data_IF_372422406002
#
_entry.id   IF_372422406002
#
_cell.length_a   1.000
_cell.length_b   1.000
_cell.length_c   1.000
_cell.angle_alpha   90.00
_cell.angle_beta   90.00
_cell.angle_gamma   90.00
#
_symmetry.space_group_name_H-M   'P 1'
#
loop_
_entity.id
_entity.type
_entity.pdbx_description
1 polymer ?
#
# COMPACT_ATOMS: atom_id res chain seq x y z
N UNK A 1 -3.34 10.90 29.04
CA UNK A 1 -2.57 10.34 27.53
C UNK A 1 -1.89 11.48 27.40
N UNK A 2 -2.27 12.90 27.17
CA UNK A 2 -1.83 13.61 26.54
C UNK A 2 -0.13 14.45 27.12
N UNK A 3 -0.08 14.01 28.36
CA UNK A 3 0.81 14.50 28.95
C UNK A 3 2.38 13.77 29.22
N UNK A 4 1.76 12.67 29.31
CA UNK A 4 2.84 11.36 28.37
C UNK A 4 3.31 11.15 27.16
N UNK A 5 2.42 11.80 26.15
CA UNK A 5 2.84 12.44 24.79
C UNK A 5 4.10 13.01 24.63
N UNK A 6 3.92 14.11 25.49
CA UNK A 6 4.51 15.49 25.72
C UNK A 6 5.37 15.63 26.16
N UNK A 7 5.45 14.55 27.34
CA UNK A 7 7.07 14.37 28.18
C UNK A 7 7.99 13.30 27.32
N UNK A 8 7.20 11.98 26.49
CA UNK A 8 7.67 11.56 25.52
C UNK A 8 8.21 12.33 24.66
N UNK A 9 8.04 13.04 23.86
CA UNK A 9 8.08 14.21 22.78
C UNK A 9 9.84 14.87 23.20
N UNK A 10 9.91 15.17 24.75
CA UNK A 10 11.03 15.82 25.33
C UNK A 10 12.45 15.55 25.25
N UNK A 11 11.85 13.43 26.01
CA UNK A 11 13.04 12.72 26.38
C UNK A 11 13.32 11.65 24.61
N UNK A 12 12.48 11.18 24.56
CA UNK A 12 13.50 9.82 23.72
C UNK A 12 12.09 9.36 21.88
N UNK A 13 11.20 10.76 22.19
CA UNK A 13 10.21 10.70 21.11
C UNK A 13 11.32 10.83 20.19
N UNK A 14 11.98 11.66 19.37
CA UNK A 14 13.04 12.12 18.77
C UNK A 14 13.87 10.94 18.05
N UNK A 15 14.37 9.95 19.42
CA UNK A 15 14.94 8.82 18.95
C UNK A 15 14.15 7.64 18.29
N UNK A 16 12.77 7.37 19.35
CA UNK A 16 12.16 6.65 18.50
C UNK A 16 11.51 7.34 17.39
N UNK A 17 10.78 8.04 16.77
CA UNK A 17 11.34 8.71 15.44
C UNK A 17 12.29 8.03 14.67
N UNK A 18 13.16 8.59 15.18
CA UNK A 18 14.40 8.19 14.01
C UNK A 18 14.37 6.54 13.88
N UNK A 19 14.47 5.87 14.83
CA UNK A 19 14.44 4.07 14.51
C UNK A 19 13.29 3.93 13.90
N UNK A 20 11.80 4.49 13.92
CA UNK A 20 11.34 3.71 12.98
C UNK A 20 11.36 4.13 12.00
N UNK A 21 11.76 5.55 11.48
CA UNK A 21 12.22 6.22 10.26
C UNK A 21 13.63 5.07 9.57
N UNK A 22 14.15 4.75 10.07
CA UNK A 22 15.18 4.07 9.75
C UNK A 22 14.75 2.77 9.15
N UNK A 23 13.99 1.95 10.38
CA UNK A 23 13.34 0.63 10.12
C UNK A 23 12.34 1.17 8.66
N UNK A 24 11.02 1.99 8.57
CA UNK A 24 10.71 2.07 7.29
C UNK A 24 11.59 2.55 6.40
N UNK A 25 13.13 2.93 6.68
CA UNK A 25 13.87 2.96 5.57
C UNK A 25 13.69 4.24 4.46
N UNK A 26 13.49 5.05 5.43
CA UNK A 26 13.00 6.73 5.16
C UNK A 26 14.14 7.83 4.08
N UNK A 27 15.19 7.28 5.63
CA UNK A 27 16.82 7.74 5.53
C UNK A 27 17.35 7.30 4.32
N UNK A 28 17.53 5.69 3.93
CA UNK A 28 18.30 5.11 3.21
C UNK A 28 17.34 6.08 1.58
N UNK A 29 16.46 5.79 1.45
CA UNK A 29 15.53 6.20 -0.10
C UNK A 29 15.61 8.20 -0.36
N UNK A 30 15.65 8.82 0.98
CA UNK A 30 15.26 10.28 0.82
C UNK A 30 16.54 10.93 0.84
N UNK A 31 17.99 10.55 1.71
CA UNK A 31 19.15 10.82 1.97
C UNK A 31 20.04 10.13 1.69
N UNK A 32 19.99 8.86 1.33
CA UNK A 32 21.21 8.13 1.00
C UNK A 32 21.44 7.22 2.35
N UNK A 33 22.92 7.43 2.94
CA UNK A 33 23.57 6.86 3.81
C UNK A 33 23.10 8.12 5.14
N UNK A 34 22.84 9.40 4.88
CA UNK A 34 22.81 10.19 6.21
C UNK A 34 20.88 10.26 6.48
N UNK A 35 21.28 10.48 7.99
CA UNK A 35 20.45 10.60 8.40
C UNK A 35 20.12 12.02 9.78
N UNK A 36 18.97 12.49 10.26
CA UNK A 36 19.08 13.51 11.30
C UNK A 36 18.03 13.09 12.13
N UNK A 37 17.83 13.83 13.51
CA UNK A 37 17.15 13.76 14.64
C UNK A 37 16.05 14.35 14.09
N UNK A 38 15.11 13.94 14.10
CA UNK A 38 13.28 14.97 14.15
C UNK A 38 13.30 16.10 15.33
N UNK A 39 14.16 17.15 15.73
CA UNK A 39 13.53 18.27 17.04
C UNK A 39 12.83 18.96 16.73
N UNK A 40 12.17 19.53 15.80
CA UNK A 40 10.95 19.77 15.47
C UNK A 40 9.70 18.39 15.32
N UNK A 41 8.70 18.47 16.87
CA UNK A 41 7.50 17.72 16.18
C UNK A 41 6.63 18.39 15.11
N UNK A 42 6.53 17.49 14.17
CA UNK A 42 5.65 18.14 12.67
C UNK A 42 4.17 17.22 13.32
N UNK A 43 3.31 18.20 13.42
CA UNK A 43 1.52 17.55 13.78
C UNK A 43 1.19 17.70 12.48
N UNK A 44 0.55 16.75 11.93
CA UNK A 44 0.04 16.58 10.08
C UNK A 44 -1.50 16.03 10.42
N UNK A 45 -2.45 16.70 10.31
CA UNK A 45 -3.87 15.94 10.62
C UNK A 45 -4.56 15.98 9.14
N UNK A 46 -5.45 15.31 8.28
CA UNK A 46 -6.52 15.73 7.31
C UNK A 46 -7.53 15.68 7.75
N UNK A 47 -8.13 16.74 7.52
CA UNK A 47 -9.53 16.75 8.08
C UNK A 47 -10.41 15.64 6.57
N UNK A 48 -11.42 15.04 7.80
CA UNK A 48 -12.43 14.60 7.29
C UNK A 48 -13.52 14.35 6.97
N UNK A 49 -13.87 15.72 7.41
CA UNK A 49 -15.68 16.81 6.94
C UNK A 49 -15.69 15.75 8.82
N UNK A 50 -17.08 17.10 9.29
CA UNK A 50 -18.03 16.48 10.70
C UNK A 50 -17.05 16.65 11.79
N UNK A 51 -16.09 17.91 12.08
CA UNK A 51 -14.84 17.93 13.23
C UNK A 51 -14.11 16.58 12.94
N UNK A 52 -14.05 15.70 12.27
CA UNK A 52 -13.46 14.58 12.74
C UNK A 52 -11.74 14.56 11.73
N UNK A 53 -10.69 14.78 12.42
CA UNK A 53 -9.48 14.64 11.99
C UNK A 53 -8.47 13.01 11.82
N UNK A 54 -8.16 13.20 10.84
CA UNK A 54 -7.20 11.74 10.62
C UNK A 54 -5.38 12.03 10.48
N UNK A 55 -4.92 12.05 11.79
CA UNK A 55 -3.63 12.28 12.14
C UNK A 55 -2.54 11.51 11.78
N UNK A 56 -1.23 11.62 11.28
CA UNK A 56 -0.38 11.34 10.36
C UNK A 56 0.43 11.20 11.13
N UNK A 57 0.39 9.68 11.87
CA UNK A 57 1.97 9.62 13.26
C UNK A 57 3.16 9.24 12.77
N UNK A 58 3.57 7.79 12.80
CA UNK A 58 5.16 7.22 11.71
C UNK A 58 4.68 6.30 11.37
N UNK A 59 3.76 6.27 10.02
CA UNK A 59 3.71 4.98 9.48
C UNK A 59 2.55 4.52 9.60
N UNK A 60 1.44 4.88 10.08
CA UNK A 60 0.09 4.71 10.26
C UNK A 60 -0.85 4.38 8.62
N UNK A 61 -1.35 4.10 8.81
CA UNK A 61 -2.08 3.90 7.73
C UNK A 61 -3.06 4.45 7.23
N UNK A 62 -3.37 5.66 6.24
CA UNK A 62 -4.20 6.39 5.68
C UNK A 62 -4.80 5.93 4.02
N UNK A 63 -6.06 5.81 4.23
CA UNK A 63 -6.91 5.66 2.56
C UNK A 63 -6.69 6.97 2.03
N UNK A 64 -6.77 6.82 0.54
CA UNK A 64 -6.04 7.68 -0.47
C UNK A 64 -7.34 8.34 -0.55
N UNK A 65 -8.81 8.07 -0.29
CA UNK A 65 -9.98 8.64 0.05
C UNK A 65 -9.70 9.74 1.21
N UNK A 66 -9.04 9.68 1.98
CA UNK A 66 -8.92 10.03 3.45
C UNK A 66 -7.83 11.01 3.24
N UNK A 67 -7.40 11.59 2.04
CA UNK A 67 -6.11 12.36 2.07
C UNK A 67 -6.33 12.76 0.32
N UNK A 68 -7.57 13.15 0.10
CA UNK A 68 -7.95 14.18 -1.09
C UNK A 68 -7.66 15.42 -0.95
N UNK A 69 -7.74 15.80 0.20
CA UNK A 69 -7.42 17.44 0.52
C UNK A 69 -6.12 17.74 1.44
N UNK A 70 -5.81 18.95 0.97
CA UNK A 70 -4.58 19.23 1.60
C UNK A 70 -4.45 18.97 3.43
N UNK A 71 -3.35 18.69 3.90
CA UNK A 71 -3.30 18.27 5.27
C UNK A 71 -3.46 20.05 6.40
N UNK A 72 -3.76 19.93 7.04
CA UNK A 72 -3.37 20.93 8.51
C UNK A 72 -2.31 20.49 9.05
N UNK A 73 -1.38 21.47 9.34
CA UNK A 73 0.10 21.47 9.74
C UNK A 73 0.49 21.96 10.65
N UNK A 74 0.71 21.67 11.65
CA UNK A 74 0.76 22.40 13.26
C UNK A 74 2.64 22.04 13.59
N UNK A 75 3.22 23.37 13.62
CA UNK A 75 4.59 22.72 14.34
C UNK A 75 5.02 23.91 14.98
N UNK A 76 6.10 24.16 15.95
CA UNK A 76 6.44 25.01 17.24
C UNK A 76 7.79 25.67 15.74
N UNK A 77 8.01 27.05 16.17
CA UNK A 77 8.66 28.29 15.68
C UNK A 77 8.67 29.43 16.07
N UNK A 78 10.13 29.73 15.36
CA UNK A 78 10.17 31.42 16.21
C UNK A 78 9.63 32.29 15.17
N UNK A 79 9.19 33.53 15.62
CA UNK A 79 8.22 34.05 14.35
C UNK A 79 9.48 34.51 13.15
N UNK A 80 10.23 34.67 13.36
CA UNK A 80 11.54 35.13 12.28
C UNK A 80 12.25 34.15 11.44
N UNK A 81 11.54 33.12 11.62
CA UNK A 81 12.75 31.91 10.96
C UNK A 81 11.37 31.31 9.52
N UNK A 82 12.32 31.10 8.63
CA UNK A 82 11.78 30.86 7.81
C UNK A 82 11.76 29.26 7.43
N UNK A 83 10.69 28.52 6.82
CA UNK A 83 10.29 26.86 6.80
C UNK A 83 10.07 26.37 5.30
N UNK A 84 10.68 25.32 5.13
CA UNK A 84 10.14 24.55 3.91
C UNK A 84 9.90 23.39 3.92
N UNK A 85 8.97 23.05 3.60
CA UNK A 85 7.97 21.41 4.24
C UNK A 85 7.80 21.33 2.75
N UNK A 86 7.99 19.94 2.42
CA UNK A 86 8.05 19.00 1.30
C UNK A 86 6.93 17.24 1.72
N UNK A 87 6.47 17.25 0.67
CA UNK A 87 5.69 16.11 0.83
C UNK A 87 6.22 15.64 -0.22
N UNK A 88 6.69 14.21 -0.21
CA UNK A 88 7.24 12.96 -1.14
C UNK A 88 7.05 11.89 -1.32
N UNK A 89 6.93 10.94 -1.99
CA UNK A 89 6.36 9.73 -2.64
C UNK A 89 7.41 9.06 -2.89
N UNK A 90 8.27 7.82 -2.05
CA UNK A 90 9.50 7.27 -2.75
C UNK A 90 9.28 5.90 -3.51
N UNK A 91 8.12 5.69 -3.57
CA UNK A 91 7.70 4.30 -4.15
C UNK A 91 6.64 4.50 -4.83
N UNK A 92 6.71 5.89 -5.21
CA UNK A 92 4.95 5.89 -6.47
C UNK A 92 5.82 6.45 -7.79
N UNK A 93 7.00 6.36 -8.42
CA UNK A 93 7.15 6.87 -9.32
C UNK A 93 7.15 5.84 -10.72
N UNK A 94 6.53 6.10 -11.67
CA UNK A 94 5.68 5.00 -12.10
C UNK A 94 6.94 4.75 -13.74
N UNK A 95 7.74 5.57 -14.04
CA UNK A 95 8.60 5.33 -14.89
C UNK A 95 10.33 5.22 -15.06
N UNK A 96 10.55 5.65 -13.78
CA UNK A 96 12.29 6.00 -13.62
C UNK A 96 12.29 5.40 -12.12
N UNK A 97 13.53 4.32 -11.98
CA UNK A 97 13.33 3.81 -11.05
C UNK A 97 14.76 5.02 -9.78
N UNK A 98 14.39 4.49 -8.65
CA UNK A 98 14.96 5.68 -7.64
C UNK A 98 14.64 7.27 -8.16
N UNK A 99 13.70 7.44 -8.43
CA UNK A 99 12.87 8.99 -8.43
C UNK A 99 11.99 8.49 -7.49
N UNK A 100 11.47 10.18 -7.18
CA UNK A 100 10.49 10.55 -6.25
C UNK A 100 9.16 10.82 -6.67
N UNK A 101 7.69 11.04 -6.68
CA UNK A 101 6.89 12.02 -6.85
C UNK A 101 6.86 13.05 -5.85
N UNK A 102 6.95 14.15 -5.64
CA UNK A 102 6.84 15.70 -5.54
C UNK A 102 5.03 15.85 -5.11
N UNK A 103 4.36 15.54 -4.08
CA UNK A 103 3.04 15.39 -3.92
C UNK A 103 2.75 17.10 -3.61
N UNK A 104 3.32 17.79 -2.66
CA UNK A 104 3.39 18.77 -1.95
C UNK A 104 4.77 19.69 -1.73
N UNK A 105 5.39 21.20 -2.34
CA UNK A 105 6.11 21.74 -1.48
C UNK A 105 5.52 23.33 -1.21
N UNK A 106 5.98 23.74 -0.36
CA UNK A 106 5.67 25.17 0.39
C UNK A 106 7.06 25.62 0.92
N UNK A 107 7.67 26.43 0.15
CA UNK A 107 8.91 27.06 0.68
C UNK A 107 8.30 28.56 1.53
N UNK A 108 9.32 29.02 2.41
CA UNK A 108 10.07 30.47 2.81
C UNK A 108 8.42 30.46 3.80
N UNK A 109 7.95 29.71 4.67
CA UNK A 109 6.91 29.35 5.19
C UNK A 109 7.36 30.22 6.57
N UNK A 110 6.79 31.50 7.07
CA UNK A 110 7.54 32.55 8.08
C UNK A 110 6.83 31.95 9.24
N UNK A 111 7.72 31.48 10.45
CA UNK A 111 7.02 30.94 11.57
C UNK A 111 6.25 29.65 11.23
N UNK A 112 5.47 29.49 11.84
CA UNK A 112 4.34 28.32 11.58
C UNK A 112 3.52 28.75 10.48
N UNK A 113 2.87 29.81 10.19
CA UNK A 113 2.12 29.99 9.29
C UNK A 113 2.27 29.41 7.90
N UNK A 114 1.91 28.13 7.64
CA UNK A 114 2.08 27.72 5.96
C UNK A 114 1.09 28.02 4.86
N UNK A 115 -0.22 29.04 5.57
CA UNK A 115 -0.64 29.82 4.78
C UNK A 115 0.32 30.72 3.89
N UNK A 116 0.84 31.51 4.58
CA UNK A 116 1.69 32.55 3.94
C UNK A 116 3.37 31.93 3.47
N UNK A 117 3.46 30.97 3.62
CA UNK A 117 4.40 30.21 2.38
C UNK A 117 4.39 30.44 1.21
N UNK A 118 5.73 30.29 0.01
CA UNK A 118 5.38 30.51 -1.08
C UNK A 118 5.00 28.72 -1.33
N UNK A 119 3.99 28.74 -2.16
CA UNK A 119 2.74 27.53 -2.86
C UNK A 119 4.25 26.91 -4.15
N UNK A 120 4.92 25.90 -4.11
CA UNK A 120 6.17 25.60 -5.62
C UNK A 120 5.55 24.41 -5.78
N UNK A 121 5.02 23.60 -5.26
CA UNK A 121 4.66 22.43 -5.91
C UNK A 121 2.66 22.37 -4.68
N UNK A 122 1.90 22.96 -6.15
CA UNK A 122 0.42 22.35 -5.64
C UNK A 122 0.06 20.75 -4.92
N UNK A 123 -0.37 21.16 -4.02
CA UNK A 123 -1.22 19.64 -3.28
C UNK A 123 -1.69 18.35 -4.14
N UNK A 124 -0.85 17.49 -4.33
CA UNK A 124 -1.32 16.62 -5.57
C UNK A 124 -1.84 14.98 -4.29
N UNK A 125 -3.00 15.18 -4.48
CA UNK A 125 -3.40 13.58 -3.60
C UNK A 125 -2.61 12.37 -4.20
N UNK A 126 -2.39 11.60 -3.02
CA UNK A 126 -1.78 10.13 -3.29
C UNK A 126 -2.94 9.39 -4.24
N UNK A 127 -2.27 8.30 -5.04
CA UNK A 127 -2.51 7.92 -6.06
C UNK A 127 -1.65 6.28 -6.17
N UNK A 128 -1.89 5.78 -5.10
CA UNK A 128 -0.62 4.37 -4.77
C UNK A 128 -1.96 3.16 -5.76
N UNK A 129 -0.99 2.77 -6.91
CA UNK A 129 -1.65 1.74 -8.16
C UNK A 129 -2.06 0.85 -7.10
N UNK A 130 -2.81 0.04 -8.20
CA UNK A 130 -3.56 -1.05 -7.95
C UNK A 130 -2.28 -2.27 -8.23
N UNK A 131 -1.98 -3.23 -6.77
CA UNK A 131 -1.25 -4.21 -7.08
C UNK A 131 0.04 -4.29 -6.85
N UNK A 132 0.18 -2.74 -6.48
CA UNK A 132 2.18 -2.46 -6.18
C UNK A 132 1.79 -2.55 -4.49
N UNK A 133 0.65 -2.72 -3.66
CA UNK A 133 0.95 -2.83 -2.08
C UNK A 133 1.02 -1.56 -1.41
N UNK A 134 1.94 -1.12 -0.41
CA UNK A 134 2.00 0.15 0.35
C UNK A 134 3.04 1.08 -0.05
N UNK A 135 2.67 2.60 -0.58
CA UNK A 135 3.69 3.36 -0.60
C UNK A 135 3.11 4.60 0.61
N UNK A 136 4.66 5.36 0.99
CA UNK A 136 5.17 5.62 2.20
C UNK A 136 4.93 7.18 1.21
N UNK A 137 4.15 8.20 2.12
CA UNK A 137 3.76 9.17 1.90
C UNK A 137 4.68 10.11 2.99
N UNK A 138 5.71 10.69 2.43
CA UNK A 138 6.75 11.28 3.74
C UNK A 138 6.66 13.13 3.85
N UNK A 139 6.52 13.56 4.84
CA UNK A 139 6.65 15.14 5.06
C UNK A 139 8.09 15.15 5.91
N UNK A 140 8.63 16.44 5.04
CA UNK A 140 9.68 16.45 5.71
C UNK A 140 10.09 17.98 5.77
N UNK A 141 10.15 18.73 7.50
CA UNK A 141 10.01 20.26 7.47
C UNK A 141 11.57 20.18 7.95
N UNK A 142 12.30 21.49 6.89
CA UNK A 142 13.25 22.19 6.42
C UNK A 142 13.21 23.14 7.48
N UNK A 143 14.49 23.85 7.98
CA UNK A 143 14.60 24.59 8.81
C UNK A 143 15.63 26.06 7.54
N UNK A 144 15.33 26.96 7.10
CA UNK A 144 15.79 28.13 6.48
C UNK A 144 16.81 28.90 7.41
N UNK A 145 18.19 29.25 6.97
CA UNK A 145 18.68 30.16 7.37
C UNK A 145 18.11 31.76 7.16
N UNK A 146 17.90 32.10 5.79
CA UNK A 146 17.72 32.66 5.03
C UNK A 146 16.59 32.62 3.86
N UNK A 147 15.94 33.68 3.50
CA UNK A 147 14.62 33.11 2.22
C UNK A 147 15.50 33.05 1.04
N UNK A 148 14.71 31.95 0.69
CA UNK A 148 15.54 31.36 -0.50
C UNK A 148 14.21 31.17 -1.99
N UNK A 149 15.30 31.49 -3.04
CA UNK A 149 14.45 31.43 -4.05
C UNK A 149 14.34 30.07 -4.83
N UNK A 150 12.68 29.73 -4.81
CA UNK A 150 12.54 28.41 -5.54
C UNK A 150 12.08 28.78 -7.05
N UNK A 151 12.58 29.78 -7.45
CA UNK A 151 12.32 29.89 -9.35
C UNK A 151 12.41 28.98 -10.16
N UNK A 152 13.57 27.90 -9.91
CA UNK A 152 14.10 26.69 -10.87
C UNK A 152 13.27 25.98 -10.81
N UNK A 153 12.38 25.66 -9.71
CA UNK A 153 11.86 24.61 -9.09
C UNK A 153 10.16 25.29 -9.41
N UNK A 154 9.40 26.08 -9.77
CA UNK A 154 7.95 26.46 -10.22
C UNK A 154 7.87 26.68 -11.85
N UNK A 155 7.45 25.39 -11.83
CA UNK A 155 6.82 25.13 -13.01
C UNK A 155 5.66 25.42 -13.68
N UNK A 156 4.76 25.74 -15.10
CA UNK A 156 3.76 26.60 -15.21
C UNK A 156 2.55 26.00 -15.45
N UNK A 157 2.73 24.29 -15.34
CA UNK A 157 2.09 23.56 -15.95
C UNK A 157 2.45 22.04 -14.97
N UNK A 158 1.49 21.90 -14.08
CA UNK A 158 2.16 20.43 -13.45
C UNK A 158 1.54 19.47 -13.97
N UNK A 159 2.57 18.79 -14.90
CA UNK A 159 2.08 17.23 -15.58
C UNK A 159 3.10 16.69 -14.40
N UNK A 160 2.60 15.04 -14.45
CA UNK A 160 3.27 14.20 -13.43
C UNK A 160 5.02 13.99 -14.06
N UNK A 161 5.51 14.50 -15.33
CA UNK A 161 6.51 14.69 -15.54
C UNK A 161 7.34 15.13 -14.58
N UNK A 162 6.46 16.60 -14.77
CA UNK A 162 7.15 17.65 -13.83
C UNK A 162 7.07 17.39 -12.09
N UNK A 163 6.38 16.83 -11.68
CA UNK A 163 6.80 16.57 -10.20
C UNK A 163 7.76 15.20 -10.33
N UNK A 164 8.39 14.93 -10.78
CA UNK A 164 9.56 14.04 -10.71
C UNK A 164 10.56 14.67 -10.01
N UNK A 165 11.03 13.87 -8.73
CA UNK A 165 11.70 14.82 -7.45
C UNK A 165 12.34 13.83 -7.33
N UNK A 166 13.83 14.68 -6.45
CA UNK A 166 14.52 13.88 -5.86
C UNK A 166 14.99 14.61 -4.42
N UNK A 167 14.47 14.35 -3.23
CA UNK A 167 14.48 14.85 -1.66
C UNK A 167 16.42 15.24 -1.55
N UNK A 168 17.07 13.93 -2.32
CA UNK A 168 18.58 13.71 -1.83
C UNK A 168 18.86 14.70 -2.96
N UNK A 169 19.09 15.46 -4.40
CA UNK A 169 19.68 16.57 -4.68
C UNK A 169 19.33 17.63 -4.26
N UNK A 170 18.03 17.84 -4.32
CA UNK A 170 17.26 19.05 -3.66
C UNK A 170 18.17 19.25 -2.17
N UNK A 171 18.59 18.67 -1.40
CA UNK A 171 18.84 19.11 -0.06
C UNK A 171 20.53 18.86 -0.16
N UNK A 172 21.04 18.02 -1.14
CA UNK A 172 22.39 18.43 -1.50
C UNK A 172 22.72 19.63 -2.16
N UNK A 173 22.17 20.25 -2.84
CA UNK A 173 22.57 21.62 -3.33
C UNK A 173 22.39 22.69 -2.28
N UNK A 174 21.24 22.65 -1.70
CA UNK A 174 21.01 23.76 -0.65
C UNK A 174 21.46 23.41 1.28
N UNK A 175 22.02 22.39 1.25
CA UNK A 175 22.80 21.87 3.15
C UNK A 175 23.03 23.26 3.96
N UNK A 176 24.01 24.00 2.89
CA UNK A 176 24.67 24.73 3.69
C UNK A 176 23.09 26.03 4.41
N UNK A 177 22.26 26.26 3.53
CA UNK A 177 21.07 27.23 3.82
C UNK A 177 19.87 26.56 4.42
N UNK A 178 19.74 25.06 4.42
CA UNK A 178 18.65 24.63 5.22
C UNK A 178 19.22 23.21 5.97
N UNK A 179 18.25 22.92 6.86
CA UNK A 179 18.90 21.73 7.87
C UNK A 179 17.03 21.16 7.65
N UNK A 180 17.01 19.91 8.11
CA UNK A 180 16.23 18.98 7.77
C UNK A 180 15.80 19.06 9.60
N UNK A 181 14.54 19.40 9.90
CA UNK A 181 14.21 19.65 11.34
C UNK A 181 13.21 18.49 11.64
N UNK A 182 12.12 18.82 10.94
CA UNK A 182 10.78 17.99 11.30
C UNK A 182 10.66 16.05 10.23
N UNK A 183 9.98 15.65 10.96
CA UNK A 183 9.51 14.30 9.94
C UNK A 183 8.42 13.76 10.21
N UNK A 184 7.27 13.59 9.51
CA UNK A 184 6.26 12.64 9.85
C UNK A 184 6.02 11.42 8.34
N UNK A 185 5.51 10.45 8.46
CA UNK A 185 4.98 10.06 7.30
C UNK A 185 3.71 8.96 7.54
N UNK A 186 3.13 8.87 6.52
CA UNK A 186 2.08 7.36 7.04
C UNK A 186 2.26 6.78 5.62
N UNK A 187 1.41 5.36 5.45
CA UNK A 187 1.30 4.47 4.18
C UNK A 187 0.08 4.30 3.73
N UNK A 188 0.30 4.51 2.52
CA UNK A 188 -1.21 4.30 1.60
C UNK A 188 -1.40 3.02 0.74
N UNK A 189 -2.49 2.73 0.61
CA UNK A 189 -2.07 1.57 -0.48
C UNK A 189 -3.93 2.08 -1.46
N UNK A 190 -4.03 1.12 -2.34
CA UNK A 190 -4.77 1.28 -3.35
C UNK A 190 -6.23 1.23 -2.99
N UNK A 191 -7.16 2.22 -3.48
CA UNK A 191 -8.65 2.63 -3.35
C UNK A 191 -9.38 3.55 -4.71
N UNK A 192 -10.56 2.86 -4.30
CA UNK A 192 -11.42 3.45 -5.77
C UNK A 192 -11.05 4.55 -6.50
N UNK A 193 -10.90 5.85 -4.90
CA UNK A 193 -10.57 7.33 -5.55
C UNK A 193 -9.25 7.49 -6.29
N UNK A 194 -8.48 6.52 -6.63
CA UNK A 194 -7.51 6.15 -6.96
C UNK A 194 -7.91 5.95 -8.39
N UNK A 195 -8.60 5.30 -8.81
CA UNK A 195 -9.51 5.24 -10.28
C UNK A 195 -10.08 6.41 -10.74
N UNK A 196 -10.45 7.21 -9.85
CA UNK A 196 -11.64 8.29 -10.45
C UNK A 196 -10.44 8.97 -10.62
N UNK A 197 -9.46 9.21 -9.97
CA UNK A 197 -8.38 10.47 -10.22
C UNK A 197 -7.38 10.21 -11.51
N UNK A 198 -6.95 8.97 -11.78
CA UNK A 198 -7.26 8.97 -13.09
C UNK A 198 -7.20 9.08 -14.44
N UNK A 199 -8.87 8.94 -14.22
CA UNK A 199 -9.89 8.92 -15.30
C UNK A 199 -10.42 10.69 -15.13
N UNK A 200 -10.30 11.18 -13.91
CA UNK A 200 -11.13 12.14 -13.68
C UNK A 200 -10.03 13.54 -14.06
N UNK A 201 -9.11 13.57 -13.64
CA UNK A 201 -7.91 14.56 -13.34
C UNK A 201 -6.49 14.15 -14.53
N UNK A 202 -6.36 12.75 -14.63
CA UNK A 202 -5.21 12.48 -15.84
C UNK A 202 -5.59 12.49 -16.83
N UNK A 203 -6.90 11.88 -17.20
CA UNK A 203 -7.85 11.42 -18.95
C UNK A 203 -6.76 10.30 -18.78
N UNK A 204 -6.25 9.67 -18.37
CA UNK A 204 -5.66 7.93 -18.91
C UNK A 204 -6.54 6.87 -17.84
N UNK A 205 -6.00 5.72 -18.64
CA UNK A 205 -6.39 4.68 -18.01
C UNK A 205 -5.37 3.80 -16.46
N UNK A 206 -6.10 3.59 -15.41
CA UNK A 206 -5.22 3.19 -14.54
C UNK A 206 -4.43 2.14 -14.75
N UNK A 207 -2.85 1.85 -14.65
CA UNK A 207 -2.22 1.16 -14.76
C UNK A 207 -2.85 -0.26 -13.39
N UNK A 208 -2.55 -1.44 -13.82
CA UNK A 208 -3.02 -2.75 -12.65
C UNK A 208 -1.07 -3.81 -13.11
N UNK A 209 -1.32 -3.56 -11.69
CA UNK A 209 -0.11 -4.62 -11.56
C UNK A 209 -0.29 -5.89 -10.85
N UNK A 210 0.64 -6.88 -11.15
CA UNK A 210 0.32 -7.80 -10.43
C UNK A 210 2.06 -8.33 -9.96
N UNK A 211 1.73 -9.07 -8.61
CA UNK A 211 3.11 -9.50 -8.40
C UNK A 211 3.71 -11.06 -9.45
N UNK A 212 4.49 -10.69 -10.11
CA UNK A 212 4.89 -11.79 -10.81
C UNK A 212 5.79 -12.65 -9.79
N UNK A 213 4.77 -14.10 -9.57
CA UNK A 213 5.53 -14.81 -9.07
C UNK A 213 7.15 -15.61 -9.62
N UNK A 214 8.24 -15.78 -9.15
CA UNK A 214 9.22 -16.72 -9.60
C UNK A 214 8.37 -17.96 -10.23
N UNK A 215 8.80 -18.50 -11.38
CA UNK A 215 8.61 -20.11 -11.79
C UNK A 215 9.28 -20.94 -10.58
N UNK A 216 7.79 -22.00 -10.47
CA UNK A 216 8.66 -23.09 -9.63
C UNK A 216 9.94 -23.52 -10.12
N UNK A 217 10.43 -23.58 -8.91
CA UNK A 217 11.77 -24.82 -10.08
C UNK A 217 11.15 -26.26 -9.94
N UNK A 218 11.40 -26.77 -11.15
CA UNK A 218 11.06 -28.26 -10.92
C UNK A 218 12.57 -29.04 -11.46
N UNK A 219 12.41 -30.17 -10.79
CA UNK A 219 13.96 -31.21 -11.47
C UNK A 219 13.39 -31.35 -12.66
N UNK A 220 14.35 -32.06 -13.22
CA UNK A 220 14.40 -32.71 -14.79
C UNK A 220 13.56 -34.11 -14.79
N UNK A 221 11.99 -33.83 -15.27
CA UNK A 221 11.01 -35.09 -15.44
C UNK A 221 11.98 -36.25 -15.72
N UNK A 222 12.56 -36.86 -14.63
CA UNK A 222 13.18 -38.77 -14.86
C UNK A 222 11.57 -40.34 -15.39
N UNK A 223 12.23 -40.90 -16.26
CA UNK A 223 11.32 -41.40 -16.60
C UNK A 223 10.70 -42.79 -15.77
N UNK A 224 11.53 -42.48 -14.54
CA UNK A 224 11.44 -43.79 -13.13
C UNK A 224 10.99 -42.99 -12.03
N UNK A 225 10.78 -41.83 -11.85
CA UNK A 225 10.61 -41.63 -10.23
C UNK A 225 10.07 -41.77 -9.41
N UNK A 226 11.31 -42.66 -8.71
CA UNK A 226 10.97 -43.29 -7.21
C UNK A 226 11.05 -42.96 -6.13
N UNK A 227 9.99 -43.50 -5.29
CA UNK A 227 9.13 -42.73 -4.68
C UNK A 227 8.32 -41.55 -4.47
N UNK A 228 8.20 -41.36 -5.52
CA UNK A 228 7.50 -39.59 -6.30
C UNK A 228 5.40 -40.76 -5.63
N UNK A 229 4.80 -39.99 -5.43
CA UNK A 229 3.70 -40.25 -5.56
C UNK A 229 3.12 -39.60 -7.16
N UNK A 230 2.91 -40.75 -7.89
CA UNK A 230 2.44 -40.90 -9.46
C UNK A 230 1.58 -39.41 -9.92
N UNK A 231 0.68 -39.12 -8.82
CA UNK A 231 -0.25 -38.13 -9.47
C UNK A 231 0.03 -37.02 -9.22
N UNK A 232 1.09 -36.07 -8.20
CA UNK A 232 1.37 -35.22 -8.02
C UNK A 232 2.87 -34.91 -9.01
N UNK A 233 3.90 -35.95 -8.81
CA UNK A 233 5.03 -36.11 -10.00
C UNK A 233 4.18 -35.98 -11.56
N UNK A 234 3.46 -36.64 -12.13
CA UNK A 234 3.38 -36.17 -13.38
C UNK A 234 2.56 -34.72 -13.67
N UNK A 235 1.38 -34.01 -12.84
CA UNK A 235 0.63 -32.82 -12.56
C UNK A 235 2.06 -31.58 -12.96
N UNK A 236 3.07 -32.32 -11.86
CA UNK A 236 4.42 -31.33 -11.95
C UNK A 236 4.74 -30.49 -13.08
N UNK A 237 4.62 -31.72 -14.42
CA UNK A 237 4.95 -31.47 -15.70
C UNK A 237 3.82 -31.49 -16.61
N UNK A 238 2.70 -31.19 -16.31
CA UNK A 238 1.49 -31.29 -16.96
C UNK A 238 1.55 -29.71 -17.29
N UNK A 239 0.98 -29.46 -18.69
CA UNK A 239 0.17 -27.69 -18.57
C UNK A 239 -0.77 -27.31 -17.23
N UNK A 240 -0.84 -26.34 -17.17
CA UNK A 240 -1.54 -26.40 -15.90
C UNK A 240 -2.76 -26.20 -16.45
N UNK A 241 -3.24 -25.71 -17.86
CA UNK A 241 -4.32 -25.76 -18.58
C UNK A 241 -5.23 -26.44 -18.79
N UNK A 242 -4.44 -27.95 -19.12
CA UNK A 242 -4.66 -29.43 -19.34
C UNK A 242 -4.94 -30.03 -17.86
N UNK A 243 -4.74 -29.57 -16.86
CA UNK A 243 -4.89 -29.74 -15.28
C UNK A 243 -6.34 -29.19 -15.22
N UNK A 244 -6.24 -27.86 -15.64
CA UNK A 244 -7.76 -27.15 -15.08
C UNK A 244 -8.61 -27.69 -16.30
N UNK A 245 -8.57 -27.88 -17.11
CA UNK A 245 -9.45 -28.61 -18.23
C UNK A 245 -10.09 -29.59 -17.34
N UNK A 246 -9.09 -30.95 -17.13
CA UNK A 246 -9.68 -31.99 -16.10
C UNK A 246 -10.63 -31.79 -14.88
N UNK A 247 -10.03 -30.87 -14.37
CA UNK A 247 -10.83 -30.45 -12.78
C UNK A 247 -11.93 -29.77 -13.44
N UNK A 248 -12.12 -29.28 -14.34
CA UNK A 248 -13.50 -28.33 -14.66
C UNK A 248 -14.53 -29.56 -14.96
N UNK A 249 -14.20 -30.10 -16.10
CA UNK A 249 -14.59 -31.46 -16.98
C UNK A 249 -15.28 -32.32 -15.56
N UNK A 250 -14.10 -33.20 -14.47
CA UNK A 250 -14.81 -33.45 -13.20
C UNK A 250 -15.74 -32.35 -12.65
N UNK A 251 -15.58 -31.68 -12.67
CA UNK A 251 -16.80 -30.91 -11.45
C UNK A 251 -17.96 -30.55 -12.87
N UNK A 252 -18.06 -30.49 -13.56
CA UNK A 252 -19.11 -30.38 -14.45
C UNK A 252 -20.21 -31.43 -14.50
N UNK A 253 -19.16 -32.77 -14.56
CA UNK A 253 -19.60 -33.90 -14.54
C UNK A 253 -20.91 -34.25 -13.93
N UNK A 254 -20.15 -33.66 -12.22
CA UNK A 254 -21.03 -34.06 -10.76
C UNK A 254 -22.36 -33.31 -10.16
N UNK A 255 -21.65 -31.47 -11.09
CA UNK A 255 -23.15 -30.47 -10.57
C UNK A 255 -24.06 -31.05 -12.24
N UNK A 256 -25.20 -30.79 -11.33
CA UNK A 256 -26.27 -30.94 -12.46
C UNK A 256 -26.96 -29.11 -12.56
N UNK A 257 -26.29 -28.76 -13.43
CA UNK A 257 -27.17 -27.31 -13.58
C UNK A 257 -28.51 -26.98 -12.83
N UNK A 258 -29.66 -28.10 -13.26
CA UNK A 258 -30.97 -27.43 -12.49
C UNK A 258 -31.29 -28.37 -11.13
N UNK A 259 -30.27 -28.88 -10.34
CA UNK A 259 -30.82 -29.26 -9.30
C UNK A 259 -30.25 -28.28 -8.17
N UNK A 260 -30.32 -27.90 -7.12
CA UNK A 260 -29.95 -27.48 -5.79
C UNK A 260 -28.31 -27.84 -6.13
N UNK A 261 -27.59 -27.11 -5.43
CA UNK A 261 -25.96 -27.70 -5.23
C UNK A 261 -26.21 -28.54 -3.82
N UNK A 262 -25.24 -29.47 -3.46
CA UNK A 262 -25.44 -30.79 -2.40
C UNK A 262 -24.74 -29.80 -1.27
N UNK A 263 -25.08 -30.04 -0.41
CA UNK A 263 -24.87 -28.98 0.52
C UNK A 263 -23.89 -29.33 1.37
N UNK A 264 -22.51 -28.63 1.70
CA UNK A 264 -21.01 -29.10 2.21
C UNK A 264 -21.28 -29.67 3.56
N UNK A 265 -20.04 -30.85 4.11
CA UNK A 265 -20.35 -31.55 4.76
C UNK A 265 -19.94 -31.00 5.99
N UNK A 266 -20.44 -30.82 7.22
CA UNK A 266 -20.48 -29.76 8.10
C UNK A 266 -19.28 -30.99 9.25
N UNK A 267 -18.72 -32.14 8.65
CA UNK A 267 -17.56 -33.02 9.18
C UNK A 267 -17.13 -33.32 8.25
N UNK A 268 -16.06 -32.76 7.24
CA UNK A 268 -15.74 -32.98 6.25
C UNK A 268 -14.81 -34.42 6.30
N UNK A 269 -14.01 -34.47 7.66
CA UNK A 269 -12.96 -35.31 7.81
C UNK A 269 -13.53 -36.94 8.71
N UNK A 270 -15.12 -36.58 9.35
CA UNK A 270 -15.62 -37.62 9.92
C UNK A 270 -16.21 -38.50 8.97
N UNK A 271 -16.81 -38.36 7.89
CA UNK A 271 -17.07 -39.21 7.24
C UNK A 271 -16.51 -40.56 6.63
N UNK A 272 -16.43 -41.48 6.69
CA UNK A 272 -15.88 -42.89 6.57
C UNK A 272 -15.53 -42.68 4.97
N UNK A 273 -14.36 -43.26 4.87
CA UNK A 273 -14.27 -43.69 3.38
C UNK A 273 -13.79 -45.34 3.59
N UNK A 274 -14.00 -45.73 2.41
CA UNK A 274 -13.97 -46.90 2.21
C UNK A 274 -12.16 -47.60 2.08
N UNK A 275 -12.20 -48.63 2.77
CA UNK A 275 -10.61 -49.41 3.35
C UNK A 275 -10.04 -49.82 2.15
N UNK A 276 -10.65 -49.74 1.11
CA UNK A 276 -10.54 -50.90 -0.25
C UNK A 276 -9.78 -49.83 -1.07
N UNK A 277 -10.19 -48.59 -0.69
CA UNK A 277 -9.80 -47.51 -1.47
C UNK A 277 -8.42 -47.18 -1.70
N UNK A 278 -7.50 -47.03 -2.87
CA UNK A 278 -6.03 -46.22 -2.72
C UNK A 278 -5.90 -45.57 -1.99
N UNK A 279 -4.74 -45.09 -1.29
CA UNK A 279 -4.79 -44.08 -0.25
C UNK A 279 -4.71 -42.46 -1.04
N UNK A 280 -4.14 -42.50 -2.23
CA UNK A 280 -3.88 -41.36 -2.84
C UNK A 280 -5.09 -40.68 -3.17
N UNK A 281 -5.87 -41.38 -3.69
CA UNK A 281 -7.79 -41.19 -4.06
C UNK A 281 -8.66 -40.63 -2.76
N UNK A 282 -8.17 -41.67 -1.18
CA UNK A 282 -8.68 -40.94 -0.39
C UNK A 282 -8.21 -39.69 0.30
N UNK A 283 -7.27 -39.51 -0.13
CA UNK A 283 -6.10 -37.75 -0.04
C UNK A 283 -6.66 -37.28 -1.06
N UNK A 284 -6.85 -37.47 -2.28
CA UNK A 284 -7.71 -36.74 -3.29
C UNK A 284 -9.14 -35.91 -2.25
N UNK A 285 -10.15 -36.81 -2.38
CA UNK A 285 -11.60 -37.01 -1.69
C UNK A 285 -11.58 -36.01 -0.20
N UNK A 286 -10.40 -36.34 0.78
CA UNK A 286 -10.63 -35.75 1.71
C UNK A 286 -10.13 -33.87 1.45
N UNK A 287 -8.91 -33.35 0.81
CA UNK A 287 -8.45 -32.30 0.29
C UNK A 287 -9.82 -31.74 -0.96
N UNK A 288 -10.37 -32.90 -1.66
CA UNK A 288 -11.82 -32.13 -2.42
C UNK A 288 -12.86 -31.63 -0.98
N UNK A 289 -13.67 -32.45 -0.11
CA UNK A 289 -14.14 -31.92 1.19
C UNK A 289 -13.86 -30.72 1.67
N UNK A 290 -12.58 -30.88 2.45
CA UNK A 290 -11.68 -29.73 2.71
C UNK A 290 -12.21 -28.52 1.89
N UNK A 291 -11.90 -28.25 0.52
CA UNK A 291 -11.72 -27.05 -0.34
C UNK A 291 -10.12 -27.09 -0.15
N UNK A 292 -9.67 -27.80 -0.21
CA UNK A 292 -7.98 -27.61 0.06
C UNK A 292 -6.94 -27.87 -1.87
N UNK A 293 -6.20 -27.15 -2.20
CA UNK A 293 -5.67 -27.05 -3.47
C UNK A 293 -6.32 -26.37 -4.02
N UNK A 294 -6.07 -26.77 -5.64
CA UNK A 294 -6.52 -26.05 -6.46
C UNK A 294 -8.26 -26.15 -7.17
N UNK A 295 -9.06 -26.84 -5.64
CA UNK A 295 -10.30 -26.66 -6.15
C UNK A 295 -11.26 -25.13 -5.42
N UNK A 296 -10.07 -24.84 -4.99
CA UNK A 296 -10.45 -23.21 -4.84
C UNK A 296 -10.54 -22.19 -5.47
N UNK A 297 -9.47 -22.59 -6.62
CA UNK A 297 -9.32 -21.39 -8.15
C UNK A 297 -10.03 -21.44 -9.01
N UNK A 298 -11.27 -22.88 -9.04
CA UNK A 298 -12.15 -23.09 -10.07
C UNK A 298 -13.31 -22.74 -9.34
N UNK A 299 -13.48 -22.48 -7.61
CA UNK A 299 -14.60 -21.89 -6.87
C UNK A 299 -15.00 -20.42 -7.11
N UNK A 300 -13.85 -19.06 -7.58
CA UNK A 300 -13.38 -18.00 -7.09
C UNK A 300 -14.57 -17.25 -7.80
N UNK A 301 -15.52 -17.20 -8.40
CA UNK A 301 -16.75 -16.97 -9.07
C UNK A 301 -18.17 -17.39 -9.23
N UNK A 302 -18.26 -17.83 -7.75
CA UNK A 302 -19.53 -17.20 -7.46
C UNK A 302 -20.00 -15.66 -7.45
N UNK A 303 -20.97 -14.99 -8.20
CA UNK A 303 -21.49 -14.03 -8.21
C UNK A 303 -21.83 -13.39 -7.25
N UNK A 304 -22.08 -11.72 -6.60
CA UNK A 304 -22.46 -11.30 -5.24
C UNK A 304 -23.60 -12.07 -4.69
N UNK A 305 -23.14 -12.37 -3.60
CA UNK A 305 -23.83 -13.08 -2.50
C UNK A 305 -25.69 -12.29 -2.78
N UNK A 306 -26.87 -12.31 -3.50
CA UNK A 306 -28.04 -11.84 -3.41
C UNK A 306 -28.09 -11.71 -2.17
N UNK A 307 -28.15 -10.48 -1.49
CA UNK A 307 -28.97 -9.89 -0.45
C UNK A 307 -30.49 -10.75 -0.20
N UNK A 308 -29.99 -11.74 0.82
CA UNK A 308 -31.53 -12.40 1.59
C UNK A 308 -32.15 -10.93 1.99
N UNK A 309 -32.56 -10.22 1.40
CA UNK A 309 -34.15 -9.18 1.96
C UNK A 309 -34.83 -9.54 2.57
N UNK A 310 -35.47 -9.35 3.56
CA UNK A 310 -36.65 -9.86 4.64
C UNK A 310 -36.76 -10.87 5.52
N UNK A 311 -36.63 -11.27 7.05
CA UNK A 311 -37.69 -11.39 7.71
C UNK A 311 -37.30 -10.13 8.82
N UNK A 312 -38.34 -9.87 9.00
CA UNK A 312 -38.84 -9.24 10.27
C UNK A 312 -38.74 -9.83 11.47
N UNK A 313 -38.21 -9.68 12.37
CA UNK A 313 -38.80 -10.18 13.86
C UNK A 313 -38.75 -8.77 14.91
N UNK A 314 -40.48 -8.80 14.51
CA UNK A 314 -41.03 -7.60 15.07
C UNK A 314 -40.63 -8.47 17.11
N UNK A 315 -40.48 -7.09 17.85
CA UNK A 315 -41.07 -7.37 19.32
C UNK A 315 -42.12 -8.83 19.84
N UNK A 316 -41.98 -9.20 20.92
CA UNK A 316 -42.91 -9.42 21.48
C UNK A 316 -42.31 -10.20 22.67
#
# INVERSE_FOLDING_TARGET
>A
MDEVRQDWLKEKGTQHVKEIAEHYGVFQHLFGDAYFFPRVPLDVAYDQGDDVFAPVCFGNQLKPKEVLKQPVIQFKSDPDTFWTLVLTNPDGHLTKENSEYVHWMIGNIPGSDVSKGDVIFDYLQPFPLKGVGYQRMVFVLYKQEKKLEFSQLKKSQPSLADRTFSTYEFYRDRQDVMTPAGLAFFQTDWDRSVTDFFHSTLGQEEPIYEYDFPEPFYERQTYFPKLEPFNIYLDKYRDPKDINRDYLVQRLAKENPFAKPKPKLRFPNAEPLPRDMPTWLQDKIKRDRLGWGRINEVEEYEGPPTDSLHANRGLM
#
